data_IF_892358102423
#
_entry.id   IF_892358102423
#
_cell.length_a   1.000
_cell.length_b   1.000
_cell.length_c   1.000
_cell.angle_alpha   90.00
_cell.angle_beta   90.00
_cell.angle_gamma   90.00
#
_symmetry.space_group_name_H-M   'P 1'
#
loop_
_entity.id
_entity.type
_entity.pdbx_description
1 polymer ?
#
# COMPACT_ATOMS: atom_id res chain seq x y z
N UNK A 1 35.51 -17.59 -40.01
CA UNK A 1 35.21 -17.65 -41.43
C UNK A 1 33.77 -17.45 -40.65
N UNK A 2 33.35 -16.15 -42.01
CA UNK A 2 31.83 -15.59 -41.94
C UNK A 2 32.19 -13.68 -41.72
N UNK A 3 31.84 -13.15 -42.58
CA UNK A 3 32.03 -11.80 -43.43
C UNK A 3 31.48 -11.21 -42.70
N UNK A 4 32.19 -9.63 -43.00
CA UNK A 4 31.81 -8.61 -42.73
C UNK A 4 31.11 -7.80 -43.74
N UNK A 5 30.22 -6.81 -43.84
CA UNK A 5 30.20 -5.64 -44.57
C UNK A 5 28.52 -5.08 -44.09
N UNK A 6 28.37 -3.79 -43.84
CA UNK A 6 28.71 -2.39 -44.47
C UNK A 6 28.46 -2.22 -46.06
N UNK A 7 27.24 -1.34 -45.33
CA UNK A 7 26.50 -0.61 -46.90
C UNK A 7 26.21 0.87 -46.56
N UNK A 8 27.37 2.09 -46.74
CA UNK A 8 26.97 2.99 -47.74
C UNK A 8 25.33 3.46 -48.25
N UNK A 9 24.76 4.56 -47.71
CA UNK A 9 25.11 5.59 -47.88
C UNK A 9 24.13 5.97 -49.25
N UNK A 10 23.05 7.14 -48.89
CA UNK A 10 22.27 7.70 -50.54
C UNK A 10 22.00 9.35 -49.87
N UNK A 11 22.57 10.17 -50.74
CA UNK A 11 22.39 11.70 -50.69
C UNK A 11 21.60 12.22 -51.71
N UNK A 12 20.51 12.99 -51.69
CA UNK A 12 20.15 13.46 -52.46
C UNK A 12 19.55 15.15 -52.27
N UNK A 13 20.27 15.76 -52.52
CA UNK A 13 20.06 16.83 -52.35
C UNK A 13 18.66 17.65 -53.91
N UNK A 14 17.65 18.35 -52.99
CA UNK A 14 17.42 19.19 -54.05
C UNK A 14 17.33 20.49 -53.66
N UNK A 15 17.36 21.72 -53.91
CA UNK A 15 17.16 23.23 -53.55
C UNK A 15 16.77 23.25 -54.43
N UNK A 16 15.89 24.03 -54.49
CA UNK A 16 15.31 25.59 -55.57
C UNK A 16 14.13 26.09 -54.29
N UNK A 17 13.67 27.83 -54.00
CA UNK A 17 14.10 28.67 -54.28
C UNK A 17 11.99 29.22 -54.69
N UNK A 18 11.81 29.75 -53.95
CA UNK A 18 11.36 31.39 -53.55
C UNK A 18 10.50 31.87 -54.00
N UNK A 19 9.99 33.30 -54.00
CA UNK A 19 8.85 33.59 -52.98
C UNK A 19 7.62 34.19 -54.08
N UNK A 20 6.20 34.30 -53.08
CA UNK A 20 5.38 35.33 -53.66
C UNK A 20 4.98 35.87 -52.38
N UNK A 21 4.33 37.27 -52.67
CA UNK A 21 3.99 37.97 -51.69
C UNK A 21 2.67 37.68 -51.58
N UNK A 22 2.08 37.51 -50.33
CA UNK A 22 0.46 38.49 -50.58
C UNK A 22 0.20 39.52 -48.81
N UNK A 23 0.09 40.73 -48.86
CA UNK A 23 -0.15 41.38 -47.82
C UNK A 23 -1.67 40.89 -47.55
N UNK A 24 -2.08 40.47 -46.18
CA UNK A 24 -3.22 41.04 -45.99
C UNK A 24 -3.11 41.03 -44.01
N UNK A 25 -3.68 42.10 -44.12
CA UNK A 25 -4.07 41.98 -42.56
C UNK A 25 -3.86 41.78 -40.85
N UNK A 26 -3.17 42.56 -39.76
CA UNK A 26 -3.16 42.79 -38.92
C UNK A 26 -4.84 42.92 -38.09
N UNK A 27 -4.89 41.56 -37.13
CA UNK A 27 -5.50 41.43 -36.30
C UNK A 27 -5.33 41.27 -34.97
N UNK A 28 -5.41 42.05 -34.35
CA UNK A 28 -5.04 41.86 -32.58
C UNK A 28 -5.69 41.29 -31.74
N UNK A 29 -5.88 40.13 -32.02
CA UNK A 29 -7.06 38.77 -31.80
C UNK A 29 -6.07 38.49 -30.85
N UNK A 30 -7.04 39.11 -28.94
CA UNK A 30 -7.46 38.53 -27.61
C UNK A 30 -5.66 37.80 -27.05
N UNK A 31 -5.10 39.14 -26.26
CA UNK A 31 -4.65 38.70 -25.00
C UNK A 31 -5.67 37.81 -24.13
N UNK A 32 -6.12 36.73 -24.26
CA UNK A 32 -7.57 36.27 -23.60
C UNK A 32 -6.79 34.66 -23.08
N UNK A 33 -5.33 34.73 -23.22
CA UNK A 33 -4.60 33.02 -22.75
C UNK A 33 -4.46 33.20 -20.93
N UNK A 34 -4.20 34.13 -20.62
CA UNK A 34 -3.79 33.59 -19.05
C UNK A 34 -4.86 34.36 -17.63
N UNK A 35 -6.19 34.21 -17.75
CA UNK A 35 -7.41 34.44 -16.91
C UNK A 35 -8.04 33.01 -16.85
N UNK A 36 -7.91 31.87 -17.80
CA UNK A 36 -8.72 30.37 -17.55
C UNK A 36 -7.38 30.02 -16.61
N UNK A 37 -5.80 29.75 -16.96
CA UNK A 37 -4.76 29.49 -16.39
C UNK A 37 -4.80 29.93 -14.97
N UNK A 38 -5.16 30.80 -14.58
CA UNK A 38 -5.10 31.64 -13.30
C UNK A 38 -6.48 31.17 -11.98
N UNK A 39 -7.44 31.39 -12.76
CA UNK A 39 -8.76 30.60 -11.85
C UNK A 39 -8.81 28.68 -12.15
N UNK A 40 -8.01 28.10 -12.73
CA UNK A 40 -7.24 26.72 -12.62
C UNK A 40 -6.57 26.81 -11.32
N UNK A 41 -5.47 27.38 -11.38
CA UNK A 41 -4.21 27.42 -9.86
C UNK A 41 -5.29 27.92 -8.90
N UNK A 42 -6.09 28.47 -8.92
CA UNK A 42 -6.55 28.78 -7.55
C UNK A 42 -7.67 27.94 -7.37
N UNK A 43 -8.41 27.12 -8.41
CA UNK A 43 -9.42 26.20 -8.08
C UNK A 43 -8.45 24.70 -7.48
N UNK A 44 -6.92 24.83 -8.06
CA UNK A 44 -6.81 23.40 -8.01
C UNK A 44 -6.06 23.65 -6.64
N UNK A 45 -5.49 24.66 -5.88
CA UNK A 45 -5.19 25.49 -4.74
C UNK A 45 -6.30 25.17 -3.53
N UNK A 46 -7.31 25.23 -4.22
CA UNK A 46 -8.22 25.44 -3.18
C UNK A 46 -8.58 23.66 -2.74
N UNK A 47 -8.62 22.96 -3.83
CA UNK A 47 -8.97 21.55 -3.82
C UNK A 47 -8.03 20.34 -2.65
N UNK A 48 -6.31 21.58 -3.55
CA UNK A 48 -5.46 20.46 -2.42
C UNK A 48 -5.50 20.89 -1.10
N UNK A 49 -6.24 22.37 -0.32
CA UNK A 49 -6.44 22.13 0.68
C UNK A 49 -7.53 21.72 1.15
N UNK A 50 -8.72 21.43 0.64
CA UNK A 50 -9.36 20.88 1.24
C UNK A 50 -9.11 19.07 1.59
N UNK A 51 -8.47 18.56 0.68
CA UNK A 51 -7.41 17.50 0.84
C UNK A 51 -7.09 17.50 1.73
N UNK A 52 -6.63 18.21 2.18
CA UNK A 52 -5.18 18.33 3.22
C UNK A 52 -5.99 18.22 4.70
N UNK A 53 -7.10 18.70 4.59
CA UNK A 53 -7.88 18.59 5.42
C UNK A 53 -8.24 17.78 5.98
N UNK A 54 -9.18 16.84 4.80
CA UNK A 54 -9.67 15.74 4.67
C UNK A 54 -8.86 14.40 5.45
N UNK A 55 -7.33 14.46 4.75
CA UNK A 55 -6.04 13.95 5.25
C UNK A 55 -5.71 13.83 6.68
N UNK A 56 -6.00 14.88 7.14
CA UNK A 56 -5.69 15.69 8.26
C UNK A 56 -6.97 15.00 9.07
N UNK A 57 -7.76 15.01 9.20
CA UNK A 57 -9.03 14.32 9.98
C UNK A 57 -8.76 12.73 10.12
N UNK A 58 -8.54 11.79 8.48
CA UNK A 58 -8.10 10.77 8.60
C UNK A 58 -7.01 10.23 9.89
N UNK A 59 -6.06 11.09 10.01
CA UNK A 59 -4.83 10.67 10.96
C UNK A 59 -5.19 9.77 12.27
N UNK A 60 -5.84 11.04 13.05
CA UNK A 60 -6.66 10.04 14.34
C UNK A 60 -7.49 8.53 14.30
N UNK A 61 -8.05 9.02 13.32
CA UNK A 61 -8.90 7.47 12.78
C UNK A 61 -7.91 6.60 12.65
N UNK A 62 -6.95 6.46 11.33
CA UNK A 62 -5.81 5.57 11.25
C UNK A 62 -5.24 5.34 12.70
N UNK A 63 -4.99 5.98 13.67
CA UNK A 63 -4.18 5.77 14.45
C UNK A 63 -4.80 5.03 15.79
N UNK A 64 -6.16 5.66 16.16
CA UNK A 64 -7.46 4.75 16.80
C UNK A 64 -7.65 3.33 16.00
N UNK A 65 -7.97 3.21 15.07
CA UNK A 65 -8.27 1.81 14.43
C UNK A 65 -6.43 1.10 14.45
N UNK A 66 -5.39 1.45 14.48
CA UNK A 66 -3.75 0.90 14.61
C UNK A 66 -3.68 0.41 16.11
N UNK A 67 -4.20 1.83 16.99
CA UNK A 67 -4.30 1.11 18.47
C UNK A 67 -5.19 -0.05 19.02
N UNK A 68 -6.60 0.11 18.54
CA UNK A 68 -7.57 -0.82 18.62
C UNK A 68 -7.11 -2.52 17.81
N UNK A 69 -6.74 -2.43 16.75
CA UNK A 69 -5.60 -3.51 15.82
C UNK A 69 -5.05 -4.52 17.08
N UNK A 70 -4.25 -3.57 17.37
CA UNK A 70 -2.67 -3.85 17.79
C UNK A 70 -3.13 -4.51 19.69
N UNK A 71 -4.26 -4.28 20.24
CA UNK A 71 -4.71 -4.28 21.14
C UNK A 71 -5.41 -5.34 21.47
N UNK A 72 -6.25 -5.53 20.48
CA UNK A 72 -7.22 -6.63 19.94
C UNK A 72 -5.69 -8.05 19.77
N UNK A 73 -5.11 -7.78 18.89
CA UNK A 73 -3.92 -8.92 18.84
C UNK A 73 -3.08 -9.43 19.81
N UNK A 74 -3.15 -8.46 20.80
CA UNK A 74 -2.03 -8.51 22.34
C UNK A 74 -3.16 -9.60 23.37
N UNK A 75 -4.50 -8.93 23.12
CA UNK A 75 -5.99 -9.75 23.74
C UNK A 75 -6.07 -11.13 23.69
N UNK A 76 -5.65 -11.70 22.03
CA UNK A 76 -5.78 -12.72 21.19
C UNK A 76 -5.02 -13.72 21.58
N UNK A 77 -3.53 -13.37 21.67
CA UNK A 77 -2.30 -14.00 21.86
C UNK A 77 -1.99 -14.70 23.81
N UNK A 78 -2.63 -13.33 24.32
CA UNK A 78 -2.78 -13.26 26.07
C UNK A 78 -3.67 -14.64 25.90
N UNK A 79 -5.06 -14.37 25.55
CA UNK A 79 -6.23 -15.82 25.69
C UNK A 79 -5.86 -16.84 25.00
N UNK A 80 -4.87 -16.97 24.30
CA UNK A 80 -3.99 -18.62 23.71
C UNK A 80 -3.23 -19.03 24.80
N UNK A 81 -2.64 -17.96 25.38
CA UNK A 81 -1.12 -18.32 26.09
C UNK A 81 -1.74 -18.77 27.62
N UNK A 82 -3.09 -18.19 27.78
CA UNK A 82 -3.51 -18.29 28.78
C UNK A 82 -4.25 -19.86 28.79
N UNK A 83 -5.24 -20.05 28.38
CA UNK A 83 -5.35 -21.56 27.46
C UNK A 83 -4.59 -22.68 27.39
N UNK A 84 -3.46 -22.10 26.82
CA UNK A 84 -2.20 -23.65 26.39
C UNK A 84 -1.74 -23.42 27.42
N UNK A 85 -1.71 -22.63 28.93
CA UNK A 85 -1.43 -22.78 30.17
C UNK A 85 -2.48 -23.72 31.24
N UNK A 86 -3.55 -24.03 30.57
CA UNK A 86 -4.57 -25.03 31.95
C UNK A 86 -5.30 -23.22 32.55
N UNK A 87 -4.57 -22.15 32.40
CA UNK A 87 -5.35 -21.05 33.06
C UNK A 87 -6.78 -20.65 32.47
N UNK A 88 -7.71 -20.99 33.36
CA UNK A 88 -8.90 -20.55 32.59
C UNK A 88 -9.35 -19.39 33.68
N UNK A 89 -10.00 -18.23 33.06
CA UNK A 89 -11.15 -17.44 33.65
C UNK A 89 -11.96 -17.55 34.83
N UNK A 90 -12.60 -18.62 34.02
CA UNK A 90 -13.94 -19.31 35.16
C UNK A 90 -13.03 -20.62 35.86
N UNK A 91 -11.87 -21.08 36.27
CA UNK A 91 -11.72 -22.04 36.71
C UNK A 91 -11.69 -23.60 36.24
N UNK A 92 -12.39 -23.55 34.98
CA UNK A 92 -12.24 -24.64 34.20
C UNK A 92 -10.84 -25.14 33.47
N UNK A 93 -9.85 -26.12 33.72
CA UNK A 93 -9.05 -26.28 32.92
C UNK A 93 -9.33 -26.65 31.57
N UNK A 94 -9.01 -25.74 30.73
CA UNK A 94 -8.87 -26.10 29.06
C UNK A 94 -8.74 -27.28 28.43
N UNK A 95 -9.02 -27.95 27.57
CA UNK A 95 -8.78 -29.17 27.45
C UNK A 95 -7.70 -28.57 26.06
N UNK A 96 -6.56 -29.43 26.37
CA UNK A 96 -5.33 -28.82 25.50
C UNK A 96 -5.38 -29.96 24.38
N UNK A 97 -4.90 -29.36 23.02
CA UNK A 97 -4.75 -29.52 22.05
C UNK A 97 -3.93 -31.04 21.85
N UNK A 98 -4.38 -32.24 20.94
CA UNK A 98 -3.18 -33.19 21.17
C UNK A 98 -1.46 -32.89 20.62
N UNK A 99 -0.79 -33.79 21.45
CA UNK A 99 0.45 -33.12 21.15
C UNK A 99 1.65 -32.98 19.83
N UNK A 100 0.34 -33.29 18.93
CA UNK A 100 1.46 -33.61 17.30
C UNK A 100 0.50 -32.20 16.80
N UNK A 101 -0.59 -31.86 17.52
CA UNK A 101 -1.02 -30.01 17.02
C UNK A 101 -0.57 -29.41 17.61
N UNK A 102 -0.25 -29.13 19.16
CA UNK A 102 0.89 -28.45 19.82
C UNK A 102 2.09 -28.26 19.21
N UNK A 103 3.11 -29.19 18.35
CA UNK A 103 4.18 -29.31 17.79
C UNK A 103 3.94 -28.81 16.35
N UNK A 104 2.92 -28.76 15.94
CA UNK A 104 2.84 -27.99 14.39
C UNK A 104 2.32 -26.45 14.84
N UNK A 105 1.72 -26.09 16.00
CA UNK A 105 1.69 -25.07 16.45
C UNK A 105 2.80 -24.07 16.69
N UNK A 106 3.63 -24.84 17.30
CA UNK A 106 5.24 -24.55 17.74
C UNK A 106 5.81 -24.15 16.55
N UNK A 107 5.59 -25.21 15.18
CA UNK A 107 6.72 -25.04 14.09
C UNK A 107 6.24 -23.53 13.22
N UNK A 108 5.23 -23.82 13.49
CA UNK A 108 4.33 -22.28 12.60
C UNK A 108 4.65 -21.05 13.29
N UNK A 109 4.34 -21.44 14.82
CA UNK A 109 5.58 -20.22 15.35
C UNK A 109 6.70 -19.51 15.65
N UNK A 110 7.76 -20.43 15.19
CA UNK A 110 8.62 -20.30 14.98
C UNK A 110 9.21 -20.23 13.46
N UNK A 111 8.60 -20.43 12.98
CA UNK A 111 8.53 -20.18 11.16
C UNK A 111 8.30 -18.47 11.06
N UNK A 112 7.27 -17.99 11.75
CA UNK A 112 6.77 -16.61 11.39
C UNK A 112 8.26 -15.60 12.00
N UNK A 113 8.57 -15.01 10.42
CA UNK A 113 9.95 -14.39 10.54
C UNK A 113 9.33 -12.85 10.40
N UNK A 114 9.01 -12.02 11.37
CA UNK A 114 8.73 -10.43 12.11
C UNK A 114 10.02 -9.51 12.07
N UNK A 115 9.91 -8.92 11.14
CA UNK A 115 10.78 -7.36 11.52
C UNK A 115 10.35 -6.27 12.28
N UNK A 116 10.69 -6.23 13.59
CA UNK A 116 9.71 -5.33 14.06
C UNK A 116 10.23 -4.16 14.51
N UNK A 117 11.31 -3.41 13.69
CA UNK A 117 11.83 -2.17 13.64
C UNK A 117 11.43 -1.37 11.84
N UNK A 118 10.57 -1.76 11.71
CA UNK A 118 10.03 -1.54 10.10
C UNK A 118 8.13 -0.77 9.93
N UNK A 119 7.80 -1.23 11.35
CA UNK A 119 6.17 -1.20 11.48
C UNK A 119 5.74 -1.68 10.30
N UNK A 120 5.93 -2.84 9.42
CA UNK A 120 5.46 -3.09 8.47
C UNK A 120 3.82 -4.20 8.72
N UNK A 121 3.03 -3.19 8.00
CA UNK A 121 1.28 -4.43 8.15
C UNK A 121 1.33 -5.51 7.53
N UNK A 122 2.12 -6.20 6.65
CA UNK A 122 2.46 -7.45 6.34
C UNK A 122 2.55 -8.34 7.33
N UNK A 123 3.33 -7.72 8.47
CA UNK A 123 4.11 -8.58 9.74
C UNK A 123 2.85 -8.57 10.70
N UNK A 124 2.45 -7.65 10.47
CA UNK A 124 0.75 -7.69 11.65
C UNK A 124 -0.02 -8.27 10.48
N UNK A 125 -0.45 -8.45 9.45
CA UNK A 125 -1.36 -9.79 8.93
C UNK A 125 -1.08 -11.16 8.73
N UNK A 126 0.58 -11.31 8.84
CA UNK A 126 1.12 -12.56 9.22
C UNK A 126 0.68 -13.19 10.90
N UNK A 127 0.78 -11.93 11.55
CA UNK A 127 0.42 -12.64 13.51
C UNK A 127 -0.92 -12.74 13.11
N UNK A 128 -2.10 -11.88 12.22
CA UNK A 128 -3.22 -11.99 12.47
C UNK A 128 -3.74 -13.63 12.10
N UNK A 129 -3.31 -13.36 10.58
CA UNK A 129 -3.68 -14.70 9.70
C UNK A 129 -2.75 -16.61 10.89
N UNK A 130 -1.85 -15.92 11.35
CA UNK A 130 -1.45 -17.02 12.33
C UNK A 130 -2.43 -17.39 13.80
N UNK A 131 -2.97 -16.34 14.48
CA UNK A 131 -3.66 -16.30 15.58
C UNK A 131 -4.75 -17.03 14.93
N UNK A 132 -5.05 -17.09 13.60
CA UNK A 132 -6.84 -17.36 12.89
C UNK A 132 -6.35 -18.70 12.93
N UNK A 133 -5.22 -18.94 12.38
CA UNK A 133 -4.52 -20.54 12.23
C UNK A 133 -4.88 -21.27 13.65
N UNK A 134 -3.97 -20.61 14.72
CA UNK A 134 -4.13 -21.40 15.85
C UNK A 134 -5.30 -21.32 16.41
N UNK A 135 -5.90 -20.67 16.68
CA UNK A 135 -7.03 -20.55 17.16
C UNK A 135 -8.18 -21.44 16.24
N UNK A 136 -7.96 -22.02 15.35
CA UNK A 136 -9.22 -22.78 14.63
C UNK A 136 -8.66 -24.53 14.97
N UNK A 137 -7.34 -24.30 15.69
CA UNK A 137 -6.57 -26.01 16.05
C UNK A 137 -7.07 -26.33 17.55
N UNK A 138 -7.31 -25.02 18.23
CA UNK A 138 -7.84 -25.51 19.30
C UNK A 138 -9.29 -26.29 19.83
N UNK A 139 -9.24 -27.22 20.47
CA UNK A 139 -10.74 -28.07 20.59
C UNK A 139 -11.76 -26.76 21.09
N UNK A 140 -13.15 -26.51 20.31
CA UNK A 140 -14.17 -26.03 20.26
C UNK A 140 -14.68 -26.75 21.44
N UNK A 141 -15.35 -25.89 22.93
CA UNK A 141 -15.97 -26.12 23.52
C UNK A 141 -17.24 -27.15 23.32
N UNK A 142 -17.59 -27.83 23.78
CA UNK A 142 -18.88 -28.29 23.47
C UNK A 142 -19.76 -29.10 24.44
#
# INVERSE_FOLDING_TARGET
MGASTRTTKDKTHRKASAPDTTKRKTTPKAAAGNKGKAADAVARQRLGRQVSLELLKLRPVVKEVGTALLDRLDGDLAGLALSLRGEDLHGESPTLPRPRVLSAMLADIQAVKVKPKKGRVKDLRRIEALLESLQAQMPSEA
#
